data_IF_564141280229
#
_entry.id   IF_564141280229
#
_cell.length_a   1.000
_cell.length_b   1.000
_cell.length_c   1.000
_cell.angle_alpha   90.00
_cell.angle_beta   90.00
_cell.angle_gamma   90.00
#
_symmetry.space_group_name_H-M   'P 1'
#
loop_
_entity.id
_entity.type
_entity.pdbx_description
1 polymer ?
#
# COMPACT_ATOMS: atom_id res chain seq x y z
N UNK A 1 62.16 19.55 21.28
CA UNK A 1 61.49 20.51 20.69
C UNK A 1 62.18 21.00 19.27
N UNK A 2 61.22 20.79 18.12
CA UNK A 2 59.68 20.82 18.17
C UNK A 2 59.25 20.36 16.63
N UNK A 3 58.61 19.29 16.12
CA UNK A 3 58.81 18.55 14.95
C UNK A 3 58.01 19.99 13.86
N UNK A 4 58.61 19.17 12.75
CA UNK A 4 58.08 20.57 11.59
C UNK A 4 57.66 19.15 10.10
N UNK A 5 56.12 18.84 11.17
CA UNK A 5 55.13 17.98 10.28
C UNK A 5 54.53 19.17 9.68
N UNK A 6 54.77 19.97 8.43
CA UNK A 6 53.96 20.78 7.45
C UNK A 6 53.43 20.55 5.82
N UNK A 7 52.41 19.93 6.35
CA UNK A 7 51.38 20.37 4.79
C UNK A 7 51.80 19.00 3.50
N UNK A 8 50.82 18.14 3.47
CA UNK A 8 50.26 17.60 2.76
C UNK A 8 48.32 17.87 2.73
N UNK A 9 48.04 18.29 2.46
CA UNK A 9 46.62 18.41 2.44
C UNK A 9 46.26 17.65 0.61
N UNK A 10 46.48 16.65 0.98
CA UNK A 10 45.67 16.01 -0.08
C UNK A 10 44.21 15.73 -0.03
N UNK A 11 43.55 17.00 -0.55
CA UNK A 11 42.05 17.42 -1.09
C UNK A 11 41.64 16.30 -1.91
N UNK A 12 41.28 14.75 -1.96
CA UNK A 12 40.77 14.03 -2.98
C UNK A 12 39.18 14.53 -3.83
N UNK A 13 39.18 15.69 -4.33
CA UNK A 13 38.07 16.21 -5.22
C UNK A 13 37.33 14.72 -5.89
N UNK A 14 36.20 14.68 -5.16
CA UNK A 14 35.23 14.55 -5.97
C UNK A 14 34.80 14.26 -7.68
N UNK A 15 34.76 13.24 -8.07
CA UNK A 15 34.10 12.64 -9.65
C UNK A 15 32.95 11.80 -9.23
N UNK A 16 31.48 12.35 -8.81
CA UNK A 16 30.16 11.65 -8.84
C UNK A 16 30.26 11.88 -10.71
N UNK A 17 30.11 10.86 -10.80
CA UNK A 17 30.17 10.09 -12.31
C UNK A 17 28.39 10.39 -11.84
N UNK A 18 28.14 11.37 -12.24
CA UNK A 18 26.13 11.81 -12.55
C UNK A 18 26.18 10.79 -13.91
N UNK A 19 25.66 10.07 -14.08
CA UNK A 19 25.41 9.17 -15.43
C UNK A 19 23.95 9.57 -15.89
N UNK A 20 23.97 10.60 -16.64
CA UNK A 20 22.26 11.21 -17.31
C UNK A 20 22.04 10.24 -18.41
N UNK A 21 21.07 9.62 -18.00
CA UNK A 21 20.46 8.34 -18.98
C UNK A 21 19.39 9.54 -19.40
N UNK A 22 19.51 9.50 -20.63
CA UNK A 22 18.40 10.22 -21.73
C UNK A 22 16.98 10.25 -21.35
N UNK A 23 16.32 10.66 -20.60
CA UNK A 23 14.68 10.64 -20.56
C UNK A 23 14.02 10.96 -22.07
N UNK A 24 13.17 9.65 -22.50
CA UNK A 24 11.94 9.54 -23.45
C UNK A 24 11.25 8.29 -22.91
N UNK A 25 9.87 9.13 -22.52
CA UNK A 25 8.89 9.10 -22.34
C UNK A 25 7.83 9.59 -21.45
N UNK A 26 6.81 10.18 -22.37
CA UNK A 26 5.61 10.76 -21.74
C UNK A 26 4.64 9.97 -21.69
N UNK A 27 4.33 9.93 -20.10
CA UNK A 27 2.75 8.79 -20.13
C UNK A 27 1.31 9.78 -20.72
N UNK A 28 1.14 9.45 -21.90
CA UNK A 28 -0.40 9.44 -22.22
C UNK A 28 -1.46 8.47 -21.33
N UNK A 29 -1.46 8.55 -20.08
CA UNK A 29 -2.51 7.75 -19.50
C UNK A 29 -3.59 8.89 -19.03
N UNK A 30 -4.58 8.77 -20.40
CA UNK A 30 -5.85 9.30 -19.84
C UNK A 30 -7.11 7.79 -20.31
N UNK A 31 -6.82 6.88 -19.35
CA UNK A 31 -8.11 5.97 -19.54
C UNK A 31 -9.24 6.81 -18.69
N UNK A 32 -10.35 6.95 -19.43
CA UNK A 32 -11.07 7.71 -19.37
C UNK A 32 -12.66 6.26 -19.38
N UNK A 33 -13.00 6.11 -18.14
CA UNK A 33 -13.78 4.70 -17.96
C UNK A 33 -15.30 5.63 -18.11
N UNK A 34 -15.73 5.42 -19.53
CA UNK A 34 -16.78 5.84 -19.45
C UNK A 34 -17.52 4.65 -19.05
N UNK A 35 -18.78 4.85 -18.49
CA UNK A 35 -19.78 4.34 -17.36
C UNK A 35 -19.27 4.26 -15.93
N UNK A 36 -19.32 5.42 -15.71
CA UNK A 36 -19.62 5.82 -13.80
C UNK A 36 -20.42 6.44 -13.27
N UNK A 37 -21.36 5.97 -14.06
CA UNK A 37 -23.10 6.57 -13.27
C UNK A 37 -23.71 5.77 -12.31
N UNK A 38 -23.30 4.41 -11.80
CA UNK A 38 -23.78 3.86 -11.06
C UNK A 38 -22.82 3.36 -10.00
N UNK A 39 -21.81 3.90 -9.86
CA UNK A 39 -20.50 3.66 -8.45
C UNK A 39 -20.22 5.26 -7.82
N UNK A 40 -21.08 4.99 -6.12
CA UNK A 40 -21.01 6.41 -5.38
C UNK A 40 -19.35 6.25 -4.84
N UNK A 41 -18.23 6.06 -5.71
CA UNK A 41 -16.86 5.48 -5.60
C UNK A 41 -16.38 6.64 -6.21
N UNK A 42 -15.76 7.71 -5.29
CA UNK A 42 -15.00 9.15 -6.11
C UNK A 42 -13.67 8.70 -7.11
N UNK A 43 -14.13 9.16 -8.31
CA UNK A 43 -13.28 9.54 -9.29
C UNK A 43 -11.76 10.19 -8.86
N UNK A 44 -10.56 9.32 -8.64
CA UNK A 44 -9.77 9.72 -8.36
C UNK A 44 -8.85 10.29 -9.08
N UNK A 45 -8.22 11.44 -9.20
CA UNK A 45 -6.93 12.05 -10.29
C UNK A 45 -6.21 10.71 -11.00
N UNK A 46 -6.02 11.08 -11.94
CA UNK A 46 -5.02 10.29 -12.50
C UNK A 46 -3.85 10.76 -12.23
N UNK A 47 -3.11 9.63 -11.64
CA UNK A 47 -1.62 9.78 -11.16
C UNK A 47 -0.40 9.51 -12.24
N UNK A 48 0.21 10.34 -12.66
CA UNK A 48 1.27 9.91 -13.49
C UNK A 48 2.60 10.05 -12.38
N UNK A 49 3.31 9.04 -12.65
CA UNK A 49 4.63 8.57 -12.15
C UNK A 49 5.69 9.46 -13.36
N UNK A 50 6.55 10.20 -12.37
CA UNK A 50 7.70 10.85 -13.27
C UNK A 50 9.05 9.94 -13.40
N UNK A 51 8.76 8.94 -12.69
CA UNK A 51 10.09 7.90 -12.63
C UNK A 51 9.74 6.55 -13.70
N UNK A 52 10.47 6.05 -14.56
CA UNK A 52 10.90 5.01 -15.26
C UNK A 52 10.83 3.58 -13.95
N UNK A 53 10.31 2.56 -14.69
CA UNK A 53 10.20 1.27 -14.05
C UNK A 53 11.88 0.71 -13.76
N UNK A 54 13.22 1.15 -14.38
CA UNK A 54 14.18 1.12 -14.34
C UNK A 54 15.07 1.74 -13.13
N UNK A 55 14.53 3.20 -13.06
CA UNK A 55 14.83 4.01 -11.61
C UNK A 55 14.13 3.17 -10.36
N UNK A 56 13.03 3.29 -10.53
CA UNK A 56 12.47 2.48 -9.19
C UNK A 56 13.27 1.47 -9.01
N UNK A 57 13.17 0.41 -9.76
CA UNK A 57 14.15 -0.85 -9.22
C UNK A 57 15.62 -0.49 -8.70
N UNK A 58 15.88 0.18 -9.61
CA UNK A 58 17.36 0.71 -8.14
C UNK A 58 17.29 1.15 -6.95
N UNK A 59 16.57 1.80 -6.83
CA UNK A 59 16.32 2.61 -5.87
C UNK A 59 15.67 1.52 -4.89
N UNK A 60 14.57 1.11 -5.41
CA UNK A 60 14.55 -0.34 -4.57
C UNK A 60 15.44 -1.16 -3.73
N UNK A 61 16.35 -1.66 -4.33
CA UNK A 61 17.51 -2.12 -4.16
C UNK A 61 18.25 -1.12 -3.64
N UNK A 62 18.30 -0.04 -3.67
CA UNK A 62 19.10 0.62 -2.80
C UNK A 62 18.73 0.87 -1.45
N UNK A 63 16.98 0.72 -0.93
CA UNK A 63 16.38 0.67 0.44
C UNK A 63 16.24 -0.18 0.76
N UNK A 64 16.53 -1.25 0.07
CA UNK A 64 16.52 -2.72 0.71
C UNK A 64 18.17 -3.28 1.28
N UNK A 65 18.96 -2.86 0.58
CA UNK A 65 20.53 -2.53 1.01
C UNK A 65 20.88 -1.89 2.38
N UNK A 66 20.12 -0.65 2.13
CA UNK A 66 20.17 -0.19 3.30
C UNK A 66 19.30 0.09 4.74
N UNK A 67 18.94 -1.20 4.65
CA UNK A 67 17.49 -1.30 5.57
C UNK A 67 16.63 -0.29 5.71
N UNK A 68 16.18 0.33 4.82
CA UNK A 68 14.91 1.28 4.70
C UNK A 68 13.64 0.98 4.77
N UNK A 69 13.13 -0.49 4.05
CA UNK A 69 12.05 -0.70 3.81
C UNK A 69 11.56 -1.46 4.97
N UNK A 70 9.74 -1.28 5.51
CA UNK A 70 9.58 -1.42 6.05
C UNK A 70 9.17 -2.68 6.47
N UNK A 71 9.34 -3.60 7.23
CA UNK A 71 9.17 -4.65 6.65
C UNK A 71 8.74 -5.77 7.78
N UNK A 72 7.88 -4.85 8.25
CA UNK A 72 6.71 -5.23 9.50
C UNK A 72 5.30 -4.32 9.46
N UNK A 73 4.27 -5.27 9.65
CA UNK A 73 2.90 -5.23 9.85
C UNK A 73 2.34 -3.74 10.33
N UNK A 74 3.97 -3.39 11.46
CA UNK A 74 3.73 -2.10 12.01
C UNK A 74 2.78 -1.07 11.84
N UNK A 75 2.76 -0.73 10.61
CA UNK A 75 1.67 0.55 10.62
C UNK A 75 0.31 0.02 10.27
N UNK A 76 0.00 -0.76 10.73
CA UNK A 76 -1.47 -1.17 10.49
C UNK A 76 -2.21 -1.48 12.22
N UNK A 77 -2.91 -0.88 11.88
CA UNK A 77 -3.52 -0.46 13.44
C UNK A 77 -3.88 -1.95 13.88
N UNK A 78 -3.24 -2.42 15.34
CA UNK A 78 -3.99 -3.80 16.07
C UNK A 78 -4.92 -3.57 16.17
N UNK A 79 -6.33 -4.22 15.45
CA UNK A 79 -7.58 -3.68 16.22
C UNK A 79 -7.49 -4.81 17.30
N UNK A 80 -8.35 -4.56 18.07
CA UNK A 80 -9.14 -5.09 19.73
C UNK A 80 -9.47 -6.22 19.15
N UNK A 81 -9.10 -7.69 20.41
CA UNK A 81 -9.59 -8.87 19.96
C UNK A 81 -11.44 -8.66 19.92
N UNK A 82 -11.97 -8.99 18.77
CA UNK A 82 -13.19 -9.04 18.58
C UNK A 82 -13.74 -9.99 20.12
N UNK A 83 -14.33 -9.03 21.03
CA UNK A 83 -15.53 -10.16 22.00
C UNK A 83 -16.94 -10.03 21.56
N UNK A 84 -16.91 -11.34 21.58
CA UNK A 84 -18.64 -11.70 21.35
C UNK A 84 -19.10 -12.03 22.55
N UNK A 85 -20.78 -11.51 23.15
CA UNK A 85 -21.23 -11.67 24.13
C UNK A 85 -21.42 -13.70 24.14
N UNK A 86 -21.69 -14.38 22.99
CA UNK A 86 -22.30 -15.50 22.91
C UNK A 86 -21.08 -16.44 22.71
N UNK A 87 -21.14 -17.42 22.95
CA UNK A 87 -20.77 -19.13 22.69
C UNK A 87 -20.72 -19.57 21.28
N UNK A 88 -19.80 -20.44 20.73
CA UNK A 88 -20.13 -20.84 19.58
C UNK A 88 -21.38 -22.22 19.60
N UNK A 89 -21.67 -22.36 21.02
CA UNK A 89 -22.65 -23.13 21.56
C UNK A 89 -24.10 -22.47 20.92
N UNK A 90 -24.20 -21.21 21.84
CA UNK A 90 -24.98 -20.68 22.06
C UNK A 90 -25.75 -20.27 20.13
N UNK A 91 -24.53 -19.78 19.47
CA UNK A 91 -25.19 -19.60 17.89
C UNK A 91 -25.11 -20.34 17.70
N UNK A 92 -24.97 -21.86 17.33
CA UNK A 92 -25.38 -23.05 16.82
C UNK A 92 -26.64 -23.19 16.78
N UNK A 93 -27.28 -22.71 18.38
CA UNK A 93 -28.48 -23.05 18.32
C UNK A 93 -29.62 -22.03 18.15
N UNK A 94 -28.73 -21.09 18.22
CA UNK A 94 -29.78 -19.94 17.86
C UNK A 94 -30.19 -20.38 15.74
N UNK A 95 -28.78 -20.85 15.13
CA UNK A 95 -28.80 -21.03 13.68
C UNK A 95 -29.64 -22.19 13.70
N UNK A 96 -30.06 -23.06 14.16
CA UNK A 96 -30.80 -24.20 14.05
C UNK A 96 -32.47 -23.88 14.94
N UNK A 97 -32.53 -23.03 15.76
CA UNK A 97 -33.68 -22.18 15.53
C UNK A 97 -34.67 -21.70 14.47
N UNK A 98 -33.35 -20.26 13.83
CA UNK A 98 -33.64 -19.82 12.60
C UNK A 98 -34.23 -20.82 11.81
N UNK A 99 -33.40 -22.02 11.59
CA UNK A 99 -33.59 -23.00 10.41
C UNK A 99 -35.29 -22.98 10.58
N UNK A 100 -35.46 -23.64 11.16
CA UNK A 100 -36.82 -24.35 12.44
C UNK A 100 -37.89 -23.36 12.51
N UNK A 101 -37.65 -22.32 12.58
CA UNK A 101 -38.59 -21.10 12.27
C UNK A 101 -39.07 -20.70 11.06
N UNK A 102 -38.17 -21.42 9.88
CA UNK A 102 -37.90 -20.58 8.87
C UNK A 102 -37.88 -19.10 8.66
N UNK A 103 -37.27 -18.31 9.84
CA UNK A 103 -37.02 -16.95 9.64
C UNK A 103 -35.81 -16.33 9.19
N UNK A 104 -35.00 -17.31 8.39
CA UNK A 104 -34.02 -17.10 7.47
C UNK A 104 -34.06 -17.01 5.87
N UNK A 105 -35.54 -17.69 6.20
CA UNK A 105 -35.91 -17.12 4.39
C UNK A 105 -37.39 -16.24 4.34
N UNK A 106 -37.38 -15.94 5.48
CA UNK A 106 -37.93 -14.16 5.59
C UNK A 106 -37.30 -13.41 5.61
N UNK A 107 -35.88 -13.22 5.68
CA UNK A 107 -35.21 -11.74 6.22
C UNK A 107 -34.70 -11.66 4.30
N UNK A 108 -34.70 -13.17 3.75
CA UNK A 108 -33.90 -12.76 2.11
C UNK A 108 -35.32 -11.91 1.34
N UNK A 109 -36.17 -12.49 1.69
CA UNK A 109 -37.71 -11.78 0.97
C UNK A 109 -37.87 -10.42 1.56
N UNK A 110 -37.72 -9.57 2.94
CA UNK A 110 -37.86 -8.59 3.04
C UNK A 110 -36.56 -7.36 2.54
N UNK A 111 -35.80 -8.57 2.27
CA UNK A 111 -34.35 -7.22 2.37
C UNK A 111 -33.99 -7.18 0.87
N UNK A 112 -35.02 -8.24 -0.04
CA UNK A 112 -34.53 -7.77 -1.53
C UNK A 112 -36.28 -7.36 -2.25
N UNK A 113 -36.81 -6.84 -1.76
CA UNK A 113 -38.91 -6.82 -2.24
C UNK A 113 -38.22 -5.11 -2.01
N UNK A 114 -38.05 -4.64 -2.62
CA UNK A 114 -37.66 -3.00 -3.02
C UNK A 114 -37.89 -3.01 -4.57
#
# INVERSE_FOLDING_TARGET
>A
MNSLNKKLIAAIAISIASGAALAHNAPTNSFVLAQAEESNYPILPSFASTKTRAEVKAELLQARDNGLLATTDSDYPKLPAATSSKTRAQVKAELEQSKASDDDKRLDKEQYSG
#
